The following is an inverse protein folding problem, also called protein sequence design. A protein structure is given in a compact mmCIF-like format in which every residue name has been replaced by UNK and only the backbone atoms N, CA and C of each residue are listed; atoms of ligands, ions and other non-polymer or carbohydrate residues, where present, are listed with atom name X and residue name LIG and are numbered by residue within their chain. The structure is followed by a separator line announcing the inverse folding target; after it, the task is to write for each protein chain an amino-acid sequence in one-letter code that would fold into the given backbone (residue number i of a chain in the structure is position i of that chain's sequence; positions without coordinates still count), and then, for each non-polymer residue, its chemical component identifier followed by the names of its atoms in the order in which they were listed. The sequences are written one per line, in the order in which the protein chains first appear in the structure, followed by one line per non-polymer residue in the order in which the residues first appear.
data_IF_615022118663
#
_entry.id   IF_615022118663
#
_cell.length_a   1.000
_cell.length_b   1.000
_cell.length_c   1.000
_cell.angle_alpha   90.00
_cell.angle_beta   90.00
_cell.angle_gamma   90.00
#
_symmetry.space_group_name_H-M   'P 1'
#
loop_
_entity.id
_entity.type
_entity.pdbx_description
1 polymer ?
#
# COMPACT_ATOMS: atom_id res chain seq x y z
N UNK A 1 -37.48 32.88 8.53
CA UNK A 1 -37.06 33.37 6.97
C UNK A 1 -35.78 32.27 7.13
N UNK A 2 -35.56 31.19 6.21
CA UNK A 2 -35.35 30.01 6.15
C UNK A 2 -33.77 30.62 6.07
N UNK A 3 -32.42 30.41 6.11
CA UNK A 3 -31.10 30.50 6.21
C UNK A 3 -30.97 29.94 4.85
N UNK A 4 -30.60 30.75 3.56
CA UNK A 4 -30.54 30.11 2.11
C UNK A 4 -28.83 29.27 1.89
N UNK A 5 -28.77 28.78 1.85
CA UNK A 5 -27.48 28.10 1.65
C UNK A 5 -26.46 28.90 0.55
N UNK A 6 -25.63 29.10 0.68
CA UNK A 6 -24.71 30.23 -0.37
C UNK A 6 -23.89 29.15 -1.05
N UNK A 7 -24.58 28.80 -2.11
CA UNK A 7 -23.69 27.89 -3.20
C UNK A 7 -22.76 28.66 -4.01
N UNK A 8 -22.16 28.47 -4.81
CA UNK A 8 -21.11 28.82 -5.88
C UNK A 8 -22.20 29.10 -6.90
N UNK A 9 -23.26 28.37 -6.89
CA UNK A 9 -24.36 28.36 -8.12
C UNK A 9 -25.05 29.74 -7.96
N UNK A 10 -25.41 30.24 -6.84
CA UNK A 10 -26.38 31.26 -6.19
C UNK A 10 -25.20 32.79 -6.11
N UNK A 11 -23.79 32.55 -6.09
CA UNK A 11 -23.10 33.71 -6.33
C UNK A 11 -23.35 34.23 -7.56
N UNK A 12 -24.20 35.80 -7.47
CA UNK A 12 -24.22 36.92 -8.72
C UNK A 12 -23.45 38.09 -8.23
N UNK A 13 -22.71 38.14 -9.75
CA UNK A 13 -21.31 39.51 -9.73
C UNK A 13 -20.25 39.49 -8.20
N UNK A 14 -19.95 38.41 -8.60
CA UNK A 14 -18.38 38.17 -7.90
C UNK A 14 -17.15 39.31 -7.74
N UNK A 15 -17.15 39.78 -9.07
CA UNK A 15 -16.31 41.17 -8.82
C UNK A 15 -16.21 42.19 -8.38
N UNK A 16 -17.89 41.78 -8.22
CA UNK A 16 -18.07 43.70 -7.42
C UNK A 16 -18.22 43.67 -5.43
N UNK A 17 -18.04 42.28 -4.90
CA UNK A 17 -17.92 42.08 -3.88
C UNK A 17 -16.56 42.56 -3.01
N UNK A 18 -16.86 43.66 -2.11
CA UNK A 18 -16.27 44.02 -1.54
C UNK A 18 -15.26 42.49 -0.70
N UNK A 19 -13.79 42.88 -0.82
CA UNK A 19 -12.81 41.90 -0.23
C UNK A 19 -13.03 41.42 1.17
N UNK A 20 -13.33 42.55 2.25
CA UNK A 20 -13.64 42.33 3.49
C UNK A 20 -15.04 42.16 4.02
N UNK A 21 -16.17 41.63 2.94
CA UNK A 21 -17.44 41.73 3.19
C UNK A 21 -17.63 40.32 3.73
N UNK A 22 -18.67 40.04 4.68
CA UNK A 22 -19.79 38.64 5.55
C UNK A 22 -19.66 38.03 4.16
N UNK A 23 -20.16 38.38 2.91
CA UNK A 23 -20.54 37.24 1.77
C UNK A 23 -19.03 37.33 1.20
N UNK A 24 -18.16 37.68 1.05
CA UNK A 24 -16.77 37.14 0.72
C UNK A 24 -15.93 36.53 1.47
N UNK A 25 -15.82 36.24 2.84
CA UNK A 25 -15.84 35.25 3.80
C UNK A 25 -16.63 34.31 3.56
N UNK A 26 -17.94 34.48 3.28
CA UNK A 26 -18.73 32.94 3.20
C UNK A 26 -18.41 32.46 1.51
N UNK A 27 -18.09 32.85 0.56
CA UNK A 27 -17.63 32.38 -0.80
C UNK A 27 -16.56 31.59 -0.31
N UNK A 28 -15.53 32.56 0.11
CA UNK A 28 -13.66 31.51 0.67
C UNK A 28 -13.82 30.58 1.51
N UNK A 29 -15.05 30.12 2.12
CA UNK A 29 -15.00 29.20 3.06
C UNK A 29 -15.67 28.12 1.90
N UNK A 30 -16.57 28.29 1.13
CA UNK A 30 -17.37 27.65 0.07
C UNK A 30 -16.04 26.82 -0.81
N UNK A 31 -15.22 27.98 -1.48
CA UNK A 31 -14.25 27.43 -2.10
C UNK A 31 -12.90 26.50 -1.29
N UNK A 32 -12.49 26.90 -0.09
CA UNK A 32 -11.51 26.09 0.91
C UNK A 32 -12.35 24.38 1.00
N UNK A 33 -13.47 24.70 1.34
CA UNK A 33 -14.28 23.35 1.10
C UNK A 33 -14.28 22.52 0.30
N UNK A 34 -14.32 23.04 -0.87
CA UNK A 34 -14.52 22.21 -2.41
C UNK A 34 -12.93 22.44 -2.86
N UNK A 35 -11.87 22.81 -2.10
CA UNK A 35 -10.40 22.29 -2.89
C UNK A 35 -10.17 21.05 -1.38
N UNK A 36 -10.36 21.33 -0.29
CA UNK A 36 -9.80 20.21 0.34
C UNK A 36 -10.89 19.05 -0.08
N UNK A 37 -11.81 18.80 -0.13
CA UNK A 37 -12.69 17.91 -0.57
C UNK A 37 -12.05 17.42 -2.09
N UNK A 38 -11.70 18.23 -3.14
CA UNK A 38 -10.93 18.11 -4.35
C UNK A 38 -9.58 17.03 -3.85
N UNK A 39 -8.75 17.47 -3.09
CA UNK A 39 -7.60 16.95 -2.25
C UNK A 39 -7.32 15.77 -1.82
N UNK A 40 -8.49 15.78 -0.75
CA UNK A 40 -9.52 14.42 -0.26
C UNK A 40 -9.76 13.58 -1.36
N UNK A 41 -10.22 13.50 -2.16
CA UNK A 41 -10.73 12.78 -3.27
C UNK A 41 -9.10 11.87 -4.22
N UNK A 42 -8.30 13.04 -4.41
CA UNK A 42 -7.03 12.87 -4.96
C UNK A 42 -6.37 12.04 -4.56
N UNK A 43 -6.36 12.26 -3.39
CA UNK A 43 -5.39 11.41 -2.09
C UNK A 43 -6.28 10.00 -2.12
N UNK A 44 -7.14 9.70 -2.13
CA UNK A 44 -8.07 9.00 -2.21
C UNK A 44 -7.78 7.63 -3.39
N UNK A 45 -8.06 8.62 -4.47
CA UNK A 45 -7.69 7.74 -5.71
C UNK A 45 -6.04 7.68 -6.08
N UNK A 46 -4.85 8.34 -4.99
CA UNK A 46 -3.48 8.30 -5.18
C UNK A 46 -2.84 7.68 -4.09
N UNK A 47 -3.47 6.31 -4.03
CA UNK A 47 -2.96 5.17 -2.89
C UNK A 47 -1.93 4.03 -3.42
N UNK A 48 -1.26 4.30 -3.50
CA UNK A 48 -0.14 3.27 -4.18
C UNK A 48 -0.18 2.12 -3.27
N UNK A 49 0.27 2.38 -2.26
CA UNK A 49 0.58 1.23 -0.52
C UNK A 49 -1.05 0.62 -0.38
N UNK A 50 -2.46 1.25 -0.50
CA UNK A 50 -3.59 1.00 -0.96
C UNK A 50 -4.02 0.15 -1.54
N UNK A 51 -3.58 -0.16 -2.77
CA UNK A 51 -3.54 -0.85 -4.13
C UNK A 51 -2.92 -2.15 -4.09
N UNK A 52 -1.62 -1.51 -3.32
CA UNK A 52 -0.90 -2.90 -2.79
C UNK A 52 -1.37 -3.90 -1.52
N UNK A 53 -2.05 -3.36 -0.80
CA UNK A 53 -2.65 -4.53 0.12
C UNK A 53 -3.92 -4.63 -0.25
N UNK A 54 -4.49 -4.10 -1.08
CA UNK A 54 -5.84 -4.91 -2.06
C UNK A 54 -5.43 -5.77 -2.80
N UNK A 55 -4.18 -5.99 -3.87
CA UNK A 55 -3.84 -6.88 -4.42
C UNK A 55 -3.23 -8.04 -3.54
N UNK A 56 -2.91 -7.84 -2.42
CA UNK A 56 -2.80 -8.86 -1.01
C UNK A 56 -3.34 -9.81 -0.74
N UNK A 57 -5.18 -9.33 -0.72
CA UNK A 57 -6.34 -9.58 0.21
C UNK A 57 -6.58 -10.08 -1.34
N UNK A 58 -6.73 -9.96 -2.11
CA UNK A 58 -7.21 -10.59 -3.21
C UNK A 58 -6.33 -11.91 -3.89
N UNK A 59 -4.87 -11.84 -3.58
CA UNK A 59 -3.88 -12.58 -4.54
C UNK A 59 -3.99 -14.28 -2.77
N UNK A 60 -4.51 -13.59 -1.76
CA UNK A 60 -4.43 -14.73 -0.65
C UNK A 60 -6.04 -15.56 -0.69
N UNK A 61 -5.73 -17.03 -0.67
CA UNK A 61 -6.77 -17.59 -0.47
C UNK A 61 -7.52 -17.34 0.63
N UNK A 62 -9.08 -17.09 0.18
CA UNK A 62 -10.15 -17.17 1.54
C UNK A 62 -10.41 -18.02 2.39
N UNK A 63 -9.97 -19.46 1.92
CA UNK A 63 -10.46 -20.28 2.99
C UNK A 63 -9.34 -20.08 4.10
N UNK A 64 -8.03 -20.06 3.95
CA UNK A 64 -7.21 -19.70 4.93
C UNK A 64 -7.28 -18.70 5.95
N UNK A 65 -7.56 -19.48 7.44
CA UNK A 65 -7.35 -18.24 8.34
C UNK A 65 -6.27 -17.33 9.02
N UNK A 66 -5.00 -17.47 8.27
CA UNK A 66 -3.78 -17.03 8.76
C UNK A 66 -2.68 -17.45 7.87
N UNK A 67 -1.92 -16.45 7.22
CA UNK A 67 -0.81 -16.63 6.86
C UNK A 67 0.57 -17.61 7.54
N UNK A 68 1.36 -18.32 6.46
CA UNK A 68 2.56 -18.17 7.18
C UNK A 68 3.88 -16.86 6.87
N UNK A 69 5.19 -17.16 7.50
CA UNK A 69 5.84 -16.39 6.78
C UNK A 69 6.42 -16.48 5.35
N UNK A 70 6.51 -18.11 5.02
CA UNK A 70 7.58 -18.16 4.29
C UNK A 70 6.35 -17.99 2.97
N UNK A 71 4.54 -18.48 3.27
CA UNK A 71 3.81 -18.03 1.78
C UNK A 71 3.60 -16.48 1.51
N UNK A 72 4.18 -15.55 2.77
CA UNK A 72 3.64 -13.97 2.32
C UNK A 72 5.28 -13.91 1.43
N UNK A 73 6.30 -14.65 1.63
CA UNK A 73 7.67 -14.16 0.95
C UNK A 73 7.01 -14.41 -0.64
N UNK A 74 6.13 -16.30 -0.39
CA UNK A 74 5.66 -16.08 -2.18
C UNK A 74 4.67 -15.54 -2.52
N UNK A 75 3.94 -14.69 -2.15
CA UNK A 75 3.15 -13.89 -2.54
C UNK A 75 4.02 -12.56 -2.75
N UNK A 76 4.67 -11.84 -1.81
CA UNK A 76 5.79 -10.91 -2.70
C UNK A 76 6.58 -10.99 -4.11
N UNK A 77 6.84 -12.42 -4.14
CA UNK A 77 7.62 -12.77 -5.30
C UNK A 77 6.59 -12.77 -6.39
N UNK A 78 5.33 -13.17 -6.14
CA UNK A 78 4.36 -12.83 -7.24
C UNK A 78 3.95 -11.48 -7.59
N UNK A 79 4.03 -11.10 -6.44
CA UNK A 79 3.27 -9.33 -6.34
C UNK A 79 4.70 -8.78 -7.36
N UNK A 80 5.81 -8.76 -7.03
CA UNK A 80 6.86 -8.61 -8.45
C UNK A 80 6.83 -8.78 -9.67
N UNK A 81 6.54 -9.96 -9.84
CA UNK A 81 6.01 -10.51 -11.32
C UNK A 81 4.82 -9.96 -11.73
N UNK A 82 3.98 -9.29 -11.24
CA UNK A 82 2.51 -9.21 -11.59
C UNK A 82 2.49 -8.38 -13.27
N UNK A 83 3.60 -7.64 -13.63
CA UNK A 83 3.56 -6.71 -14.43
C UNK A 83 4.53 -7.45 -15.66
N UNK A 84 5.31 -8.46 -15.49
CA UNK A 84 5.96 -9.49 -16.24
C UNK A 84 5.45 -9.66 -17.78
N UNK A 85 4.17 -10.09 -17.53
CA UNK A 85 4.14 -10.42 -19.05
C UNK A 85 4.08 -9.66 -20.14
N UNK A 86 2.81 -8.59 -19.18
CA UNK A 86 2.64 -7.14 -20.06
C UNK A 86 4.00 -6.62 -20.51
N UNK A 87 5.20 -6.16 -19.39
CA UNK A 87 6.58 -5.94 -20.19
C UNK A 87 7.33 -7.32 -21.31
N UNK A 88 7.18 -8.49 -21.15
CA UNK A 88 7.32 -9.44 -22.47
C UNK A 88 6.75 -9.32 -23.54
N UNK A 89 5.56 -8.57 -23.44
CA UNK A 89 4.09 -8.36 -24.67
C UNK A 89 5.16 -7.44 -25.66
N UNK A 90 5.57 -6.22 -24.62
CA UNK A 90 5.66 -4.52 -25.15
C UNK A 90 7.39 -4.89 -25.59
N UNK A 91 7.96 -6.11 -24.88
CA UNK A 91 8.96 -6.09 -25.46
C UNK A 91 9.02 -7.00 -27.00
N UNK A 92 8.74 -7.88 -27.49
CA UNK A 92 8.13 -8.50 -28.38
C UNK A 92 7.71 -7.93 -29.40
N UNK A 93 6.91 -7.08 -28.93
CA UNK A 93 6.51 -6.19 -29.92
C UNK A 93 7.52 -5.07 -30.42
N UNK A 94 8.19 -4.43 -29.55
CA UNK A 94 9.73 -3.87 -30.24
C UNK A 94 10.56 -4.74 -30.54
N UNK A 95 10.32 -6.09 -30.51
CA UNK A 95 11.50 -7.08 -31.59
C UNK A 95 11.00 -7.20 -32.32
N UNK A 96 9.72 -7.39 -32.75
CA UNK A 96 9.24 -7.65 -34.48
C UNK A 96 9.54 -6.67 -35.65
N UNK A 97 10.13 -5.51 -35.25
CA UNK A 97 11.11 -4.85 -36.56
C UNK A 97 12.37 -4.12 -36.08
N UNK A 98 12.52 -3.03 -36.91
CA UNK A 98 13.78 -1.98 -36.30
C UNK A 98 14.10 -1.90 -34.95
N UNK A 99 15.03 -1.91 -34.12
CA UNK A 99 14.87 -1.78 -32.62
C UNK A 99 14.09 -0.65 -32.61
N UNK A 100 13.00 -0.59 -32.33
CA UNK A 100 12.65 0.96 -31.34
C UNK A 100 12.50 1.15 -29.94
N UNK A 101 13.06 2.75 -29.96
CA UNK A 101 13.27 2.62 -28.33
C UNK A 101 11.79 2.52 -27.28
N UNK A 102 12.30 2.00 -26.04
CA UNK A 102 11.28 1.39 -25.15
C UNK A 102 10.13 2.36 -24.98
N UNK A 103 9.03 1.53 -24.97
CA UNK A 103 7.51 2.38 -24.82
C UNK A 103 7.58 3.19 -23.67
N UNK A 104 7.63 4.68 -23.31
CA UNK A 104 7.10 5.15 -22.22
C UNK A 104 6.18 4.29 -20.99
N UNK A 105 5.42 3.32 -21.35
CA UNK A 105 4.27 2.13 -20.55
C UNK A 105 5.98 1.59 -19.96
N UNK A 106 6.15 1.10 -21.20
CA UNK A 106 7.66 -0.60 -21.06
C UNK A 106 8.52 0.37 -19.65
N UNK A 107 9.25 1.47 -19.88
CA UNK A 107 9.88 1.86 -18.84
C UNK A 107 9.36 2.35 -17.45
N UNK A 108 7.91 2.75 -17.52
CA UNK A 108 7.15 3.30 -16.57
C UNK A 108 7.05 1.75 -15.36
N UNK A 109 6.47 0.74 -16.25
CA UNK A 109 6.93 -0.54 -15.67
C UNK A 109 7.78 -1.20 -15.07
N UNK A 110 9.11 -1.15 -15.59
CA UNK A 110 10.33 -1.86 -15.40
C UNK A 110 10.72 -0.81 -14.08
N UNK A 111 10.45 0.30 -14.33
CA UNK A 111 11.13 1.33 -13.04
C UNK A 111 9.83 0.97 -11.53
N UNK A 112 8.81 0.76 -11.93
CA UNK A 112 8.00 0.28 -10.95
C UNK A 112 8.53 -1.32 -10.26
N UNK A 113 8.73 -2.19 -11.20
CA UNK A 113 9.22 -3.24 -10.31
C UNK A 113 10.73 -2.84 -10.12
N UNK A 114 11.92 -2.47 -10.60
CA UNK A 114 12.77 -2.10 -9.98
C UNK A 114 12.54 -1.72 -8.42
N UNK A 115 12.01 -0.45 -8.00
CA UNK A 115 11.83 0.13 -7.25
C UNK A 115 11.10 -0.84 -6.01
N UNK A 116 10.33 -1.53 -6.56
CA UNK A 116 9.50 -2.61 -5.41
C UNK A 116 10.34 -3.87 -5.53
N UNK A 117 11.12 -4.13 -5.94
CA UNK A 117 12.53 -5.69 -5.90
C UNK A 117 13.59 -4.61 -4.66
N UNK A 118 13.84 -3.77 -4.95
CA UNK A 118 14.52 -2.64 -3.84
C UNK A 118 14.15 -2.54 -2.47
N UNK A 119 12.54 -2.24 -2.38
CA UNK A 119 11.83 -2.11 -1.62
C UNK A 119 12.12 -3.16 -0.60
N UNK A 120 11.83 -4.51 -1.62
CA UNK A 120 11.82 -5.73 -0.72
C UNK A 120 13.07 -6.09 -0.21
N UNK A 121 14.07 -5.92 -0.68
CA UNK A 121 15.86 -6.26 -0.26
C UNK A 121 15.93 -5.22 0.90
N UNK A 122 15.45 -3.92 1.19
CA UNK A 122 15.83 -2.92 2.01
C UNK A 122 14.66 -3.47 3.37
N UNK A 123 13.47 -4.26 2.92
CA UNK A 123 12.06 -4.49 3.85
C UNK A 123 10.64 -3.57 3.25
N UNK A 124 10.03 -4.52 2.94
CA UNK A 124 9.04 -4.30 1.89
C UNK A 124 7.65 -4.23 3.47
N UNK A 125 6.75 -2.85 3.01
CA UNK A 125 6.10 -2.94 4.51
C UNK A 125 4.34 -3.33 4.35
N UNK A 126 4.04 -4.42 4.37
CA UNK A 126 2.97 -5.09 4.48
C UNK A 126 1.98 -5.59 5.41
N UNK A 127 0.70 -5.73 5.59
CA UNK A 127 -0.50 -6.18 6.49
C UNK A 127 -0.26 -7.45 7.10
N UNK A 128 -0.27 -7.69 8.61
CA UNK A 128 0.74 -8.53 9.09
C UNK A 128 -0.80 -9.59 8.78
N UNK A 129 -0.27 -10.38 7.34
CA UNK A 129 -1.86 -11.67 7.37
C UNK A 129 -1.20 -12.86 8.40
N UNK A 130 -0.42 -12.98 8.83
CA UNK A 130 0.12 -13.79 10.31
C UNK A 130 -1.10 -13.66 11.10
N UNK A 131 -1.35 -12.68 11.15
CA UNK A 131 -2.11 -12.53 12.54
C UNK A 131 -3.85 -12.16 11.75
N UNK A 132 -4.50 -13.44 12.45
CA UNK A 132 -6.08 -13.62 12.01
C UNK A 132 -6.76 -12.47 12.08
N UNK A 133 -6.68 -11.59 13.18
CA UNK A 133 -7.65 -9.80 13.36
C UNK A 133 -7.10 -9.03 12.34
N UNK A 134 -6.15 -9.08 11.73
CA UNK A 134 -5.22 -8.45 10.85
C UNK A 134 -6.05 -8.72 9.63
N UNK A 135 -5.90 -10.13 9.33
CA UNK A 135 -6.12 -11.01 8.43
C UNK A 135 -7.65 -10.31 7.74
N UNK A 136 -8.69 -10.84 9.00
CA UNK A 136 -10.22 -10.52 9.09
C UNK A 136 -10.17 -8.92 8.58
N UNK A 137 -9.65 -7.93 9.04
CA UNK A 137 -9.74 -6.62 8.51
C UNK A 137 -9.48 -5.86 7.50
N UNK A 138 -8.47 -6.92 6.95
CA UNK A 138 -8.25 -6.38 5.89
C UNK A 138 -9.27 -7.01 4.42
N UNK A 139 -9.80 -8.32 5.03
CA UNK A 139 -10.98 -8.83 4.10
C UNK A 139 -12.05 -7.90 3.95
N UNK A 140 -12.32 -7.37 5.18
CA UNK A 140 -13.10 -6.11 4.79
C UNK A 140 -13.26 -5.03 4.65
N UNK A 141 -11.81 -4.96 4.43
CA UNK A 141 -11.37 -3.19 3.99
C UNK A 141 -11.75 -3.22 2.51
N UNK A 142 -12.30 -1.73 2.00
CA UNK A 142 -12.57 -1.17 1.04
C UNK A 142 -11.07 -0.46 0.42
N UNK A 143 -10.56 -0.12 0.93
CA UNK A 143 -9.20 0.13 0.32
C UNK A 143 -9.01 1.56 0.73
N UNK A 144 -9.92 2.16 1.84
CA UNK A 144 -9.88 3.75 2.74
C UNK A 144 -8.50 4.28 3.45
N UNK A 145 -7.72 4.71 2.97
CA UNK A 145 -6.25 5.00 3.29
C UNK A 145 -6.55 5.05 4.97
N UNK A 146 -7.86 5.80 5.64
CA UNK A 146 -8.09 6.35 7.05
C UNK A 146 -8.14 4.71 7.89
N UNK A 147 -8.55 3.73 7.34
CA UNK A 147 -8.92 2.44 8.05
C UNK A 147 -6.96 1.93 7.92
N UNK A 148 -6.28 1.76 7.05
CA UNK A 148 -5.22 1.32 7.20
C UNK A 148 -4.16 1.41 8.38
N UNK A 149 -4.34 2.74 9.67
CA UNK A 149 -3.35 2.70 10.67
C UNK A 149 -4.02 1.22 11.33
N UNK A 150 -5.46 0.87 11.88
CA UNK A 150 -6.34 -0.37 12.24
C UNK A 150 -5.64 -1.22 11.90
N UNK A 151 -4.75 -1.67 11.06
CA UNK A 151 -4.29 -3.07 10.58
C UNK A 151 -2.73 -2.93 10.94
N UNK A 152 -2.35 -4.07 11.58
CA UNK A 152 -1.17 -4.17 12.17
C UNK A 152 -0.33 -4.12 10.84
N UNK A 153 0.76 -3.81 10.44
CA UNK A 153 2.10 -4.04 9.43
C UNK A 153 2.94 -5.04 10.14
N UNK A 154 3.44 -5.42 9.03
CA UNK A 154 5.16 -6.52 9.28
C UNK A 154 6.04 -5.89 7.87
N UNK A 155 6.77 -6.06 8.62
CA UNK A 155 8.48 -5.71 7.56
C UNK A 155 9.20 -6.54 7.07
N UNK A 156 8.82 -7.36 5.75
CA UNK A 156 9.67 -9.22 5.53
C UNK A 156 10.50 -8.28 4.38
N UNK A 157 12.21 -8.63 4.78
CA UNK A 157 13.22 -8.47 3.80
C UNK A 157 12.96 -9.80 2.92
N UNK A 158 13.97 -10.04 2.01
CA UNK A 158 14.13 -10.73 1.20
C UNK A 158 15.23 -11.50 1.74
N UNK A 159 14.87 -13.13 2.22
CA UNK A 159 15.84 -13.91 2.68
C UNK A 159 17.18 -14.08 2.03
N UNK A 160 18.41 -13.86 2.41
CA UNK A 160 19.31 -13.86 2.17
C UNK A 160 19.75 -15.64 2.16
N UNK A 161 19.95 -16.00 0.49
CA UNK A 161 20.03 -17.23 0.25
C UNK A 161 21.40 -18.20 1.31
N UNK A 162 22.06 -17.63 2.18
CA UNK A 162 22.98 -18.22 3.03
C UNK A 162 22.24 -18.30 4.47
N UNK A 163 20.78 -18.20 4.60
CA UNK A 163 20.58 -18.40 6.11
C UNK A 163 19.56 -20.01 6.32
N UNK A 164 19.64 -20.72 5.34
CA UNK A 164 19.04 -22.17 4.97
C UNK A 164 19.95 -23.04 5.67
N UNK A 165 20.90 -23.02 6.71
CA UNK A 165 21.69 -23.85 7.63
C UNK A 165 20.82 -23.38 9.19
N UNK A 166 20.05 -24.30 9.18
CA UNK A 166 19.44 -23.90 10.53
C UNK A 166 20.52 -24.66 11.57
N UNK A 167 20.91 -23.72 12.59
CA UNK A 167 21.98 -23.96 13.80
C UNK A 167 20.97 -25.00 14.79
N UNK A 168 21.07 -26.27 15.11
CA UNK A 168 20.50 -26.71 15.97
C UNK A 168 20.25 -26.39 17.35
N UNK A 169 19.68 -25.93 18.15
CA UNK A 169 19.17 -25.99 19.18
C UNK A 169 19.84 -26.73 20.50
N UNK A 170 21.05 -26.51 21.09
CA UNK A 170 21.57 -27.24 21.85
C UNK A 170 20.87 -26.68 23.32
N UNK A 171 19.87 -27.40 23.87
CA UNK A 171 19.09 -27.67 24.54
C UNK A 171 19.69 -28.52 25.81
N UNK A 172 20.85 -27.81 26.22
CA UNK A 172 21.41 -28.98 27.53
C UNK A 172 22.02 -27.64 28.73
N UNK A 173 21.09 -27.40 29.36
CA UNK A 173 20.71 -26.66 30.49
C UNK A 173 20.60 -27.82 31.76
N UNK A 174 21.59 -28.68 32.12
CA UNK A 174 21.21 -29.70 33.12
C UNK A 174 21.51 -28.99 34.52
N UNK A 175 20.33 -28.82 34.81
CA UNK A 175 20.77 -28.21 36.87
C UNK A 175 21.38 -29.90 37.85
N UNK A 176 22.83 -28.82 37.79
CA UNK A 176 23.00 -30.11 38.90
C UNK A 176 23.22 -29.20 40.20
N UNK A 177 22.07 -29.49 41.21
CA UNK A 177 22.05 -29.40 42.53
C UNK A 177 22.35 -30.98 43.42
N UNK A 178 23.88 -30.25 44.19
CA UNK A 178 24.39 -30.97 44.92
C UNK A 178 24.66 -30.01 46.02
N UNK A 179 24.19 -30.53 47.29
CA UNK A 179 24.20 -30.69 48.35
C UNK A 179 25.72 -30.93 48.62
N UNK A 180 26.05 -30.37 49.54
CA UNK A 180 26.91 -31.16 50.57
C UNK A 180 26.38 -30.36 51.96
N UNK A 181 25.70 -31.19 52.95
CA UNK A 181 26.44 -31.14 54.39
C UNK A 181 27.94 -31.38 55.18
N UNK A 182 27.76 -30.55 55.77
CA UNK A 182 28.45 -30.40 56.84
C UNK A 182 29.10 -29.27 57.63
#
# INVERSE_FOLDING_TARGET
MGNRKITLKTIKNREAIHPYSRKAHQISRVYQRKEKLAVKEKNKANNPLGERWLWFRYAFEEDKSVATKPEMHELIELYLERHDDEINELEKDRSRGHKKPKNARQQLLESIKAREASEYISGMELPDMTNGKTLKLLREWDGDKNSMPRMTTIRLQKPDDTTTKAAPVDSSNKKDKDMMEM
#
